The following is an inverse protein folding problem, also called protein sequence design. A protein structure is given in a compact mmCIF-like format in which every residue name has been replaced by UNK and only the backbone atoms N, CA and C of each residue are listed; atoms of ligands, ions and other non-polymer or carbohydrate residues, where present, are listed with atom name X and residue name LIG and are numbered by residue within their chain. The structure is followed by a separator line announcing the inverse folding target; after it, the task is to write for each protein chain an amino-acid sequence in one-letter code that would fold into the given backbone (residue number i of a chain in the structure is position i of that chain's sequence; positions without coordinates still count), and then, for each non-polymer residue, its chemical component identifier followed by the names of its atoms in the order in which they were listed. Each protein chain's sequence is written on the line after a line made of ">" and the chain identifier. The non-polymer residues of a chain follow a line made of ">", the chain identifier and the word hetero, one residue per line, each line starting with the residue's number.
data_IF_650995120981
#
_entry.id   IF_650995120981
#
_cell.length_a   1.000
_cell.length_b   1.000
_cell.length_c   1.000
_cell.angle_alpha   90.00
_cell.angle_beta   90.00
_cell.angle_gamma   90.00
#
_symmetry.space_group_name_H-M   'P 1'
#
loop_
_entity.id
_entity.type
_entity.pdbx_description
1 polymer ?
#
# COMPACT_ATOMS: atom_id res chain seq x y z
N UNK A 1 10.40 -4.92 18.14
CA UNK A 1 11.06 -3.36 17.10
C UNK A 1 9.80 -2.64 17.11
N UNK A 2 9.86 -1.53 17.43
CA UNK A 2 9.10 -0.29 17.31
C UNK A 2 9.58 0.47 16.37
N UNK A 3 8.04 1.37 15.86
CA UNK A 3 8.72 2.86 15.34
C UNK A 3 9.54 3.55 15.20
N UNK A 4 10.32 3.62 15.07
CA UNK A 4 11.42 4.75 14.68
C UNK A 4 10.92 6.37 14.92
N UNK A 5 9.64 6.61 14.44
CA UNK A 5 9.54 7.95 15.01
C UNK A 5 9.03 8.74 16.03
N UNK A 6 9.38 9.48 16.93
CA UNK A 6 9.38 10.15 17.87
C UNK A 6 7.67 10.55 18.45
N UNK A 7 7.79 11.04 17.45
CA UNK A 7 6.21 11.44 17.65
C UNK A 7 4.74 10.63 17.42
N UNK A 8 5.18 9.24 17.09
CA UNK A 8 4.02 8.68 16.62
C UNK A 8 3.71 8.20 18.07
N UNK A 9 2.39 8.23 18.18
CA UNK A 9 1.25 8.11 19.21
C UNK A 9 1.22 6.05 19.44
N UNK A 10 1.36 5.65 18.26
CA UNK A 10 1.36 4.21 17.75
C UNK A 10 2.72 3.67 17.79
N UNK A 11 3.88 4.24 17.86
CA UNK A 11 5.41 2.98 18.35
C UNK A 11 4.83 2.30 19.10
N UNK A 12 3.59 1.19 18.97
CA UNK A 12 3.68 0.22 19.83
C UNK A 12 4.65 -0.92 19.31
N UNK A 13 5.45 -2.29 20.05
CA UNK A 13 6.02 -2.99 19.83
C UNK A 13 5.79 -4.29 18.55
N UNK A 14 6.74 -4.47 17.43
CA UNK A 14 6.05 -5.23 16.67
C UNK A 14 6.68 -6.32 16.79
N UNK A 15 6.45 -7.84 16.24
CA UNK A 15 7.04 -8.88 16.22
C UNK A 15 7.57 -9.16 15.24
N UNK A 16 7.33 -8.11 14.12
CA UNK A 16 7.60 -8.36 12.85
C UNK A 16 7.93 -7.41 12.14
N UNK A 17 9.40 -7.59 11.12
CA UNK A 17 9.55 -6.60 9.75
C UNK A 17 8.18 -6.12 9.07
N UNK A 18 7.73 -7.07 9.02
CA UNK A 18 6.65 -7.28 7.91
C UNK A 18 5.32 -6.40 8.94
N UNK A 19 4.88 -5.98 9.92
CA UNK A 19 3.88 -5.53 10.66
C UNK A 19 4.68 -4.01 11.36
N UNK A 20 5.35 -3.48 11.29
CA UNK A 20 6.32 -2.10 10.89
C UNK A 20 6.36 -1.47 9.69
N UNK A 21 6.40 -2.47 8.97
CA UNK A 21 6.24 -2.12 7.35
C UNK A 21 4.76 -1.50 6.79
N UNK A 22 3.73 -2.53 7.37
CA UNK A 22 2.55 -2.05 7.36
C UNK A 22 1.72 -0.44 8.00
N UNK A 23 2.62 -0.60 9.16
CA UNK A 23 2.32 0.81 10.25
C UNK A 23 2.72 1.61 9.55
N UNK A 24 3.76 1.63 9.16
CA UNK A 24 4.48 2.58 8.14
C UNK A 24 3.88 3.16 7.16
N UNK A 25 3.46 2.20 6.34
CA UNK A 25 2.39 2.48 5.21
C UNK A 25 1.08 2.90 5.55
N UNK A 26 0.41 2.52 6.92
CA UNK A 26 -0.60 3.19 7.05
C UNK A 26 -0.99 4.33 7.73
N UNK A 27 0.68 5.01 8.29
CA UNK A 27 0.84 6.03 9.28
C UNK A 27 1.74 6.94 8.78
N UNK A 28 2.41 6.98 8.23
CA UNK A 28 3.69 7.74 7.55
C UNK A 28 4.16 7.53 6.53
N UNK A 29 2.93 6.98 5.47
CA UNK A 29 2.57 7.42 4.55
C UNK A 29 1.79 8.17 4.04
N UNK A 30 1.87 9.53 3.04
CA UNK A 30 0.90 10.51 3.17
C UNK A 30 -0.41 10.05 1.85
N UNK A 31 -0.16 9.25 1.25
CA UNK A 31 -0.91 8.52 0.11
C UNK A 31 -0.55 7.31 0.04
N UNK A 32 -1.70 6.12 0.74
CA UNK A 32 -1.49 5.05 0.29
C UNK A 32 -2.84 4.42 -0.87
N UNK A 33 -2.12 3.27 -1.32
CA UNK A 33 -2.63 2.29 -2.45
C UNK A 33 -3.01 1.70 -1.80
N UNK A 34 -4.99 1.38 -1.79
CA UNK A 34 -6.07 0.43 -1.93
C UNK A 34 -6.42 -0.10 -2.93
N UNK A 35 -6.81 -1.37 -2.61
CA UNK A 35 -7.87 -2.08 -3.47
C UNK A 35 -9.35 -2.01 -3.53
N UNK A 36 -10.05 -1.28 -4.64
CA UNK A 36 -11.09 -0.77 -4.53
C UNK A 36 -11.73 -2.11 -5.56
N UNK A 37 -13.30 -2.97 -4.76
CA UNK A 37 -14.02 -3.38 -5.84
C UNK A 37 -14.96 -2.91 -6.83
N UNK A 38 -14.80 -2.69 -7.95
CA UNK A 38 -15.81 -2.52 -8.59
C UNK A 38 -17.12 -2.64 -8.34
N UNK A 39 -17.57 -3.92 -8.09
CA UNK A 39 -19.00 -4.48 -7.77
C UNK A 39 -19.35 -3.65 -6.99
N UNK A 40 -18.83 -3.48 -5.86
CA UNK A 40 -19.76 -2.97 -4.70
C UNK A 40 -18.84 -1.84 -4.06
N UNK A 41 -17.71 -1.31 -4.69
CA UNK A 41 -17.33 0.16 -4.57
C UNK A 41 -16.66 0.03 -2.95
N UNK A 42 -16.39 -1.07 -2.37
CA UNK A 42 -15.48 -1.30 -1.17
C UNK A 42 -14.40 -1.63 -1.44
N UNK A 43 -13.75 -0.75 -0.29
CA UNK A 43 -12.08 -0.59 -0.40
C UNK A 43 -11.44 -1.36 0.94
N UNK A 44 -10.08 -2.12 0.49
CA UNK A 44 -9.14 -2.74 1.27
C UNK A 44 -7.76 -2.49 1.50
N UNK A 45 -7.64 -2.64 2.30
CA UNK A 45 -5.88 -2.78 2.65
C UNK A 45 -4.86 -2.83 1.97
N UNK A 46 -5.59 -4.71 1.10
CA UNK A 46 -4.65 -5.24 0.39
C UNK A 46 -4.94 -6.00 -0.81
N UNK A 47 -4.67 -5.86 -1.83
CA UNK A 47 -5.41 -6.65 -3.16
C UNK A 47 -5.76 -8.41 -2.37
N UNK A 48 -4.53 -9.08 -1.84
CA UNK A 48 -5.10 -10.43 -1.28
C UNK A 48 -6.78 -10.67 -0.30
N UNK A 49 -7.05 -9.02 0.32
CA UNK A 49 -7.93 -9.23 1.38
C UNK A 49 -9.33 -8.59 -0.48
N UNK A 50 -9.35 -8.29 -0.93
CA UNK A 50 -10.02 -7.88 -2.11
C UNK A 50 -10.22 -9.15 -2.91
N UNK A 51 -9.64 -9.39 -2.91
CA UNK A 51 -9.59 -11.28 -3.79
C UNK A 51 -10.57 -11.82 -2.98
N UNK A 52 -9.87 -12.15 -2.02
CA UNK A 52 -11.07 -12.97 -0.48
C UNK A 52 -12.67 -12.65 -0.79
N UNK A 53 -13.03 -10.71 -0.80
CA UNK A 53 -13.63 -10.63 -1.09
C UNK A 53 -14.62 -10.71 -2.31
N UNK A 54 -13.99 -10.60 -3.42
CA UNK A 54 -14.63 -11.12 -4.17
C UNK A 54 -15.10 -12.61 -4.57
N UNK A 55 -13.80 -13.36 -4.11
CA UNK A 55 -14.58 -15.05 -4.30
C UNK A 55 -15.67 -15.15 -3.34
N UNK A 56 -15.82 -14.42 -2.82
CA UNK A 56 -16.79 -15.00 -1.65
C UNK A 56 -18.03 -14.29 -1.74
N UNK A 57 -18.06 -13.34 -1.93
CA UNK A 57 -19.31 -12.37 -2.42
C UNK A 57 -19.92 -12.17 -3.45
N UNK A 58 -18.84 -12.07 -4.42
CA UNK A 58 -19.32 -11.86 -5.91
C UNK A 58 -19.31 -13.19 -6.36
N UNK A 59 -18.87 -14.60 -6.55
CA UNK A 59 -18.54 -15.63 -6.95
C UNK A 59 -18.21 -15.53 -8.17
N UNK A 60 -17.38 -14.47 -8.45
CA UNK A 60 -16.91 -14.35 -10.59
C UNK A 60 -15.92 -14.89 -10.37
N UNK A 61 -15.77 -15.35 -11.88
CA UNK A 61 -13.92 -16.09 -11.89
C UNK A 61 -13.29 -14.99 -12.40
N UNK A 62 -13.63 -13.99 -12.44
CA UNK A 62 -12.86 -13.01 -13.09
C UNK A 62 -12.26 -11.95 -11.69
N UNK A 63 -11.87 -12.47 -10.50
CA UNK A 63 -11.67 -11.66 -9.47
C UNK A 63 -10.80 -10.32 -9.71
N UNK A 64 -9.60 -10.32 -10.84
CA UNK A 64 -8.80 -9.33 -10.65
C UNK A 64 -9.24 -8.45 -11.41
N UNK A 65 -10.04 -8.00 -12.72
CA UNK A 65 -10.81 -7.57 -13.60
C UNK A 65 -11.20 -6.22 -12.67
N UNK A 66 -12.14 -6.90 -11.38
CA UNK A 66 -12.85 -6.84 -10.68
C UNK A 66 -12.28 -5.31 -9.30
N UNK A 67 -10.98 -5.85 -9.46
CA UNK A 67 -9.85 -5.18 -8.56
C UNK A 67 -9.23 -3.78 -9.01
N UNK A 68 -9.23 -2.52 -8.55
CA UNK A 68 -8.77 -1.06 -8.99
C UNK A 68 -7.52 -1.04 -7.81
N UNK A 69 -6.99 -0.67 -8.22
CA UNK A 69 -6.04 0.27 -7.37
C UNK A 69 -6.37 1.27 -7.45
N UNK A 70 -6.35 2.32 -6.47
CA UNK A 70 -6.56 3.75 -6.21
C UNK A 70 -5.77 4.21 -5.39
N UNK A 71 -5.31 5.51 -5.26
CA UNK A 71 -4.47 6.03 -4.03
C UNK A 71 -5.80 7.25 -3.51
N UNK A 72 -5.09 6.83 -2.08
CA UNK A 72 -6.04 7.63 -1.53
C UNK A 72 -5.10 8.46 -0.24
N UNK A 73 -5.37 9.53 -0.08
CA UNK A 73 -4.82 10.57 1.05
C UNK A 73 -5.38 9.60 2.71
N UNK A 74 -3.86 9.28 3.50
CA UNK A 74 -4.07 8.97 4.70
C UNK A 74 -4.68 9.91 5.76
N UNK A 75 -6.03 9.96 5.92
CA UNK A 75 -6.02 10.74 7.07
C UNK A 75 -5.63 11.05 8.62
N UNK A 76 -5.00 9.54 8.58
CA UNK A 76 -4.19 9.87 10.27
C UNK A 76 -2.48 9.79 10.03
N UNK A 77 -2.38 10.56 8.54
CA UNK A 77 -1.10 10.73 7.98
C UNK A 77 0.15 11.80 9.38
N UNK A 78 0.97 10.48 9.97
CA UNK A 78 1.85 11.45 10.62
C UNK A 78 3.33 11.72 9.61
N UNK A 79 3.58 13.02 10.08
CA UNK A 79 5.00 13.31 9.12
C UNK A 79 6.05 12.37 9.87
N UNK A 80 6.91 11.86 8.78
CA UNK A 80 7.85 10.81 10.12
C UNK A 80 9.29 11.85 10.22
N UNK A 81 9.18 13.28 9.24
CA UNK A 81 10.13 14.35 9.80
C UNK A 81 11.48 13.89 9.01
N UNK A 82 12.54 13.86 9.67
CA UNK A 82 14.21 13.56 9.36
C UNK A 82 14.18 11.89 9.29
N UNK A 83 12.95 10.61 9.45
CA UNK A 83 13.06 9.42 10.13
C UNK A 83 13.07 8.73 8.39
N UNK A 84 14.51 8.03 8.49
CA UNK A 84 14.16 7.00 7.47
C UNK A 84 13.30 6.14 6.83
N UNK A 85 12.66 6.28 5.97
CA UNK A 85 11.94 5.21 5.21
C UNK A 85 12.30 3.82 5.39
N UNK A 86 11.39 2.67 5.57
CA UNK A 86 11.88 1.62 5.88
C UNK A 86 12.95 0.86 4.28
N UNK A 87 13.88 0.34 4.82
CA UNK A 87 14.94 -0.26 3.73
C UNK A 87 14.31 -1.03 2.55
N UNK A 88 13.08 -1.86 2.88
CA UNK A 88 12.51 -2.40 1.80
C UNK A 88 11.47 -1.59 0.77
N UNK A 89 10.71 -0.78 1.48
CA UNK A 89 9.69 0.48 0.83
C UNK A 89 10.39 1.28 -0.20
N UNK A 90 11.80 1.60 0.34
CA UNK A 90 12.57 2.58 -0.69
C UNK A 90 13.00 1.84 -1.85
N UNK A 91 13.65 0.48 -1.81
CA UNK A 91 13.52 -0.50 -3.21
C UNK A 91 12.58 -1.16 -3.99
N UNK A 92 11.32 -0.95 -3.39
CA UNK A 92 9.84 -1.04 -3.96
C UNK A 92 9.27 -0.25 -4.54
N UNK A 93 9.81 1.17 -4.54
CA UNK A 93 9.20 2.52 -4.96
C UNK A 93 10.43 2.68 -5.84
N UNK A 94 11.35 2.65 -5.66
CA UNK A 94 12.83 2.83 -6.83
C UNK A 94 12.05 1.45 -8.38
N UNK A 95 11.96 0.71 -7.70
CA UNK A 95 11.53 -0.60 -8.62
C UNK A 95 10.88 -0.44 -9.47
N UNK A 96 9.48 0.14 -9.23
CA UNK A 96 7.95 0.88 -9.55
C UNK A 96 8.48 1.61 -10.19
N UNK A 97 8.88 2.97 -9.81
CA UNK A 97 9.60 3.91 -11.00
C UNK A 97 10.57 3.39 -12.15
N UNK A 98 11.44 2.67 -11.92
CA UNK A 98 12.13 1.89 -12.96
C UNK A 98 11.30 1.48 -13.74
N UNK A 99 10.44 1.00 -14.06
CA UNK A 99 9.49 -0.13 -14.51
C UNK A 99 8.19 1.50 -15.73
N UNK A 100 7.87 1.81 -14.78
CA UNK A 100 7.19 2.79 -15.08
C UNK A 100 8.23 4.13 -16.49
N UNK A 101 9.31 4.22 -16.20
CA UNK A 101 10.47 4.42 -17.08
C UNK A 101 10.76 3.65 -18.05
N UNK A 102 10.95 2.36 -18.33
CA UNK A 102 10.99 1.47 -18.99
C UNK A 102 9.72 1.22 -19.95
N UNK A 103 9.06 1.70 -19.32
CA UNK A 103 7.40 1.55 -20.36
C UNK A 103 7.27 2.90 -21.00
N UNK A 104 7.73 4.09 -20.92
CA UNK A 104 7.66 5.29 -21.56
C UNK A 104 8.42 4.87 -22.02
N UNK A 105 9.41 4.51 -22.18
CA UNK A 105 10.56 4.41 -23.32
C UNK A 105 10.27 3.65 -24.20
N UNK A 106 9.29 2.67 -24.14
CA UNK A 106 9.00 1.30 -25.17
C UNK A 106 7.94 2.10 -25.81
N UNK A 107 7.22 2.96 -25.52
CA UNK A 107 5.94 3.23 -26.15
C UNK A 107 5.97 4.58 -27.33
N UNK A 108 7.45 4.72 -27.51
CA UNK A 108 7.82 5.82 -28.51
C UNK A 108 8.11 5.03 -29.81
N UNK A 109 7.33 4.11 -30.32
CA UNK A 109 7.63 3.89 -31.34
C UNK A 109 6.31 3.17 -32.38
#
# INVERSE_FOLDING_TARGET
>A
MTCPVEECPNSTYFRRYGQLLDHWIDIHKEKRKLAKCKSCKKCFRTKASARKHTSATHRENDVDGLLVDIMVQNRSYISPGNTPLPRKMAQTEERSRKREEEKKRGNDC
#
